data_IF_737335729331
#
_entry.id   IF_737335729331
#
_cell.length_a   1.000
_cell.length_b   1.000
_cell.length_c   1.000
_cell.angle_alpha   90.00
_cell.angle_beta   90.00
_cell.angle_gamma   90.00
#
_symmetry.space_group_name_H-M   'P 1'
#
loop_
_entity.id
_entity.type
_entity.pdbx_description
1 polymer ?
#
# COMPACT_ATOMS: atom_id res chain seq x y z
N UNK A 1 7.81 13.20 -3.06
CA UNK A 1 7.79 12.55 -4.05
C UNK A 1 9.50 11.34 -3.79
N UNK A 2 8.54 10.37 -4.33
CA UNK A 2 9.85 9.11 -3.97
C UNK A 2 11.11 9.20 -5.35
N UNK A 3 12.75 9.49 -4.43
CA UNK A 3 13.48 9.72 -5.57
C UNK A 3 13.41 8.81 -6.90
N UNK A 4 12.77 7.55 -7.05
CA UNK A 4 12.69 6.69 -7.55
C UNK A 4 11.83 6.31 -8.40
N UNK A 5 11.20 5.72 -9.48
CA UNK A 5 10.08 5.52 -9.67
C UNK A 5 9.66 4.89 -9.41
N UNK A 6 7.98 4.83 -8.78
CA UNK A 6 7.24 3.60 -8.16
C UNK A 6 7.74 2.05 -8.08
N UNK A 7 7.47 2.03 -9.82
CA UNK A 7 7.46 0.95 -10.04
C UNK A 7 8.99 -0.04 -10.09
N UNK A 8 9.81 1.11 -9.56
CA UNK A 8 11.40 0.11 -9.25
C UNK A 8 11.44 -0.31 -7.50
N UNK A 9 10.64 0.29 -6.82
CA UNK A 9 10.81 -0.18 -5.29
C UNK A 9 10.53 -1.62 -5.55
N UNK A 10 11.30 -2.00 -3.99
CA UNK A 10 11.46 -3.66 -4.25
C UNK A 10 9.53 -4.30 -3.92
N UNK A 11 9.33 -3.82 -3.06
CA UNK A 11 7.95 -3.72 -2.55
C UNK A 11 6.84 -3.69 -3.66
N UNK A 12 7.05 -2.70 -4.16
CA UNK A 12 5.85 -2.37 -5.87
C UNK A 12 6.59 -3.90 -6.71
N UNK A 13 7.45 -4.59 -6.93
CA UNK A 13 7.94 -5.58 -7.77
C UNK A 13 7.81 -6.69 -7.44
N UNK A 14 7.48 -6.92 -6.26
CA UNK A 14 6.97 -8.05 -5.09
C UNK A 14 5.57 -7.73 -5.43
N UNK A 15 4.55 -7.01 -5.13
CA UNK A 15 2.88 -6.96 -5.33
C UNK A 15 2.87 -6.92 -7.15
N UNK A 16 3.88 -6.30 -7.91
CA UNK A 16 3.23 -6.93 -9.67
C UNK A 16 3.52 -8.17 -9.62
N UNK A 17 4.43 -8.90 -8.96
CA UNK A 17 4.57 -10.41 -9.17
C UNK A 17 3.54 -11.04 -8.12
N UNK A 18 3.00 -10.72 -7.58
CA UNK A 18 1.89 -11.35 -6.51
C UNK A 18 0.42 -10.95 -7.02
N UNK A 19 0.32 -10.35 -7.77
CA UNK A 19 -1.00 -9.94 -8.97
C UNK A 19 -1.09 -11.16 -9.84
N UNK A 20 0.15 -11.07 -10.28
CA UNK A 20 0.13 -12.04 -11.70
C UNK A 20 0.14 -13.34 -11.38
N UNK A 21 0.70 -13.62 -10.12
CA UNK A 21 0.45 -15.19 -9.50
C UNK A 21 -0.98 -15.69 -9.40
N UNK A 22 -1.86 -14.60 -8.50
CA UNK A 22 -2.67 -14.63 -8.63
C UNK A 22 -4.06 -14.46 -9.39
N UNK A 23 -3.61 -13.15 -10.32
CA UNK A 23 -4.74 -13.27 -11.54
C UNK A 23 -4.61 -13.01 -13.05
N UNK A 24 -2.97 -13.50 -12.91
CA UNK A 24 -2.28 -13.97 -14.31
C UNK A 24 -2.01 -12.69 -15.01
N UNK A 25 -1.62 -12.54 -16.61
CA UNK A 25 -1.23 -11.29 -17.39
C UNK A 25 0.01 -10.64 -16.53
N UNK A 26 -0.49 -9.24 -16.91
CA UNK A 26 0.66 -8.18 -16.02
C UNK A 26 -0.04 -6.88 -15.46
N UNK A 27 -0.96 -6.95 -13.90
CA UNK A 27 -1.72 -6.25 -13.59
C UNK A 27 -1.46 -4.46 -13.45
N UNK A 28 -0.51 -4.20 -12.74
CA UNK A 28 0.67 -3.42 -12.94
C UNK A 28 0.57 -2.48 -14.22
N UNK A 29 0.63 -2.83 -15.12
CA UNK A 29 1.20 -2.17 -16.57
C UNK A 29 0.10 -2.27 -17.38
N UNK A 30 -0.93 -3.66 -17.18
CA UNK A 30 -2.41 -3.11 -17.56
C UNK A 30 -2.90 -1.77 -16.84
N UNK A 31 -3.23 -1.71 -15.69
CA UNK A 31 -3.89 -1.13 -14.48
C UNK A 31 -3.02 0.19 -14.33
N UNK A 32 -2.72 1.38 -14.66
CA UNK A 32 -1.51 2.24 -14.07
C UNK A 32 -2.03 2.71 -13.31
N UNK A 33 -3.16 2.91 -12.96
CA UNK A 33 -4.12 3.81 -11.92
C UNK A 33 -3.70 3.05 -10.63
N UNK A 34 -3.27 2.23 -10.40
CA UNK A 34 -2.85 1.46 -9.37
C UNK A 34 -1.33 2.01 -8.97
N UNK A 35 -0.23 1.85 -9.62
CA UNK A 35 0.56 2.52 -9.56
C UNK A 35 0.33 4.08 -8.85
N UNK A 36 -0.11 4.80 -9.90
CA UNK A 36 -0.71 6.10 -9.60
C UNK A 36 -0.68 6.28 -7.94
N UNK A 37 -2.19 5.73 -7.58
CA UNK A 37 -2.81 5.92 -6.19
C UNK A 37 -1.55 5.41 -5.67
N UNK A 38 -0.57 4.39 -5.21
CA UNK A 38 0.23 4.31 -4.48
C UNK A 38 1.08 5.26 -4.70
N UNK A 39 1.52 5.75 -5.36
CA UNK A 39 2.50 6.70 -5.34
C UNK A 39 2.02 8.26 -4.62
N UNK A 40 0.41 8.50 -5.46
CA UNK A 40 0.06 9.53 -4.16
C UNK A 40 -0.19 9.43 -3.00
N UNK A 41 -0.40 8.06 -2.51
CA UNK A 41 -0.57 7.65 -0.96
C UNK A 41 0.90 7.90 -0.84
N UNK A 42 1.79 7.45 -1.04
CA UNK A 42 3.13 7.32 -0.87
C UNK A 42 3.91 8.98 -0.73
N UNK A 43 3.20 9.95 -1.51
CA UNK A 43 3.31 11.28 -1.31
C UNK A 43 2.70 11.97 0.27
N UNK A 44 1.35 11.29 0.10
CA UNK A 44 0.66 12.11 1.00
C UNK A 44 0.70 11.60 2.60
N UNK A 45 1.83 10.28 2.78
CA UNK A 45 1.93 9.92 4.34
C UNK A 45 3.54 10.29 4.29
N UNK A 46 4.49 10.83 3.51
CA UNK A 46 5.82 11.29 3.04
C UNK A 46 6.67 9.75 2.83
N UNK A 47 6.53 9.04 3.03
CA UNK A 47 7.40 7.42 2.60
C UNK A 47 7.14 7.16 1.55
N UNK A 48 8.33 6.53 0.94
CA UNK A 48 7.93 5.73 -0.45
C UNK A 48 7.28 4.10 0.00
N UNK A 49 7.48 3.47 -0.99
CA UNK A 49 6.36 2.25 -0.94
C UNK A 49 7.20 0.96 0.53
N UNK A 50 8.77 1.43 0.35
CA UNK A 50 9.27 0.15 1.19
C UNK A 50 9.86 0.55 2.65
N UNK A 51 9.44 2.01 2.92
CA UNK A 51 9.12 2.53 4.07
C UNK A 51 8.38 2.47 4.42
N UNK A 52 6.62 2.61 3.53
CA UNK A 52 5.46 2.64 3.82
C UNK A 52 5.49 1.15 4.51
N UNK A 53 5.72 -0.35 4.12
CA UNK A 53 5.68 -1.33 4.73
C UNK A 53 6.06 -1.53 5.63
N UNK A 54 7.64 -1.09 5.70
CA UNK A 54 9.06 -1.22 6.65
C UNK A 54 8.06 -0.47 7.87
N UNK A 55 7.01 0.74 7.93
CA UNK A 55 6.55 1.49 8.91
C UNK A 55 6.02 0.20 9.74
N UNK A 56 4.74 -0.52 9.41
CA UNK A 56 3.76 -1.78 9.32
C UNK A 56 4.65 -2.57 10.51
N UNK A 57 6.22 -2.91 10.35
CA UNK A 57 5.96 -4.00 11.25
C UNK A 57 7.23 -3.18 12.02
N UNK A 58 7.48 -4.26 13.13
CA UNK A 58 8.20 -4.12 14.26
C UNK A 58 8.95 -5.32 14.51
N UNK A 59 10.15 -5.65 15.44
CA UNK A 59 11.00 -6.66 15.90
C UNK A 59 10.82 -6.74 17.60
N UNK A 60 10.48 -8.22 17.90
CA UNK A 60 10.15 -8.35 18.85
C UNK A 60 11.66 -8.15 19.88
N UNK A 61 11.77 -7.16 20.59
CA UNK A 61 13.04 -7.40 21.69
C UNK A 61 14.03 -8.93 21.61
N UNK A 62 12.94 -9.85 22.18
CA UNK A 62 13.57 -11.11 23.10
C UNK A 62 13.91 -11.86 21.94
N UNK A 63 13.75 -11.87 20.42
CA UNK A 63 14.15 -12.72 19.69
C UNK A 63 14.39 -11.85 18.54
N UNK A 64 13.84 -11.37 18.07
CA UNK A 64 14.36 -10.06 17.20
C UNK A 64 13.40 -10.54 15.69
N UNK A 65 12.02 -11.09 16.52
CA UNK A 65 11.54 -11.57 14.80
C UNK A 65 10.67 -10.58 14.69
N UNK A 66 10.18 -10.41 13.50
CA UNK A 66 9.40 -9.75 12.48
C UNK A 66 7.87 -10.00 12.88
N UNK A 67 7.22 -9.06 12.98
CA UNK A 67 5.89 -8.86 13.34
C UNK A 67 5.21 -7.81 12.61
N UNK A 68 4.12 -8.00 12.28
CA UNK A 68 3.12 -6.30 11.69
C UNK A 68 2.59 -6.34 12.66
N UNK A 69 2.65 -4.24 13.25
CA UNK A 69 2.71 -3.65 14.43
C UNK A 69 0.53 -3.65 14.05
N UNK A 70 0.13 -3.86 15.43
CA UNK A 70 -1.49 -3.51 15.29
C UNK A 70 -2.12 -1.94 15.44
N UNK A 71 -0.70 -1.61 16.30
CA UNK A 71 -1.31 0.06 16.44
C UNK A 71 -0.46 0.88 15.15
N UNK A 72 0.65 0.25 14.54
CA UNK A 72 1.11 0.76 13.33
C UNK A 72 0.00 0.57 12.01
N UNK A 73 -0.52 -0.41 11.86
CA UNK A 73 -1.74 -0.59 11.14
C UNK A 73 -2.67 0.13 11.23
N UNK A 74 -3.08 0.52 12.05
CA UNK A 74 -4.53 1.23 12.58
C UNK A 74 -3.78 2.58 11.89
N UNK A 75 -2.80 2.93 12.35
CA UNK A 75 -2.42 4.86 12.09
C UNK A 75 -2.93 4.54 10.35
N UNK A 76 -1.79 3.31 9.37
CA UNK A 76 -1.87 3.57 8.15
C UNK A 76 -3.21 3.52 7.65
N UNK A 77 -3.90 2.65 8.46
CA UNK A 77 -5.61 2.69 7.94
C UNK A 77 -6.12 3.74 7.91
N UNK A 78 -6.03 4.85 9.32
CA UNK A 78 -6.53 6.24 9.44
C UNK A 78 -6.15 7.28 8.56
N UNK A 79 -5.07 6.99 7.65
CA UNK A 79 -4.47 8.03 6.99
C UNK A 79 -5.11 7.49 5.84
N UNK A 80 -5.18 6.48 5.48
CA UNK A 80 -5.55 5.79 3.91
C UNK A 80 -7.21 6.36 4.52
N UNK A 81 -8.18 6.46 5.09
CA UNK A 81 -9.36 7.20 5.23
C UNK A 81 -9.43 8.39 5.16
N UNK A 82 -8.07 9.25 5.37
CA UNK A 82 -7.93 10.76 5.16
C UNK A 82 -8.19 10.66 3.85
N UNK A 83 -6.76 10.05 3.15
CA UNK A 83 -6.82 9.99 1.77
C UNK A 83 -7.35 9.62 0.48
N UNK A 84 -8.62 8.90 1.15
CA UNK A 84 -10.01 8.51 0.24
C UNK A 84 -10.83 9.49 0.54
N UNK A 85 -11.06 10.02 1.69
CA UNK A 85 -12.12 11.54 1.28
C UNK A 85 -11.57 13.02 0.51
N UNK A 86 -9.81 12.86 0.19
CA UNK A 86 -9.51 13.85 0.20
C UNK A 86 -9.59 13.71 -1.85
N UNK A 87 -9.86 15.13 -2.07
CA UNK A 87 -9.60 15.51 -3.45
C UNK A 87 -10.44 15.38 -4.19
N UNK A 88 -12.02 15.50 -3.84
CA UNK A 88 -13.15 15.69 -4.09
C UNK A 88 -13.62 14.39 -5.24
N UNK A 89 -12.88 13.38 -5.15
CA UNK A 89 -13.71 12.39 -6.26
C UNK A 89 -15.19 11.52 -5.74
N UNK A 90 -15.48 11.35 -6.79
CA UNK A 90 -16.79 10.35 -6.79
C UNK A 90 -16.70 9.08 -5.72
N UNK A 91 -17.40 8.67 -5.16
CA UNK A 91 -17.21 7.50 -4.07
C UNK A 91 -17.05 6.07 -4.88
N UNK A 92 -16.96 6.16 -6.18
CA UNK A 92 -16.14 4.71 -6.66
C UNK A 92 -14.66 5.36 -6.66
N UNK A 93 -14.37 6.52 -7.62
CA UNK A 93 -12.85 6.41 -7.66
C UNK A 93 -12.37 6.24 -6.80
N UNK A 94 -12.81 7.03 -5.40
CA UNK A 94 -11.77 7.01 -3.84
C UNK A 94 -11.90 5.65 -3.63
N UNK A 95 -12.42 4.93 -4.05
CA UNK A 95 -12.70 3.24 -3.54
C UNK A 95 -11.88 3.03 -4.05
N UNK A 96 -11.55 3.00 -5.26
CA UNK A 96 -10.28 2.69 -6.35
C UNK A 96 -9.28 2.70 -5.79
N UNK A 97 -9.13 4.08 -5.88
CA UNK A 97 -7.80 4.57 -4.82
C UNK A 97 -7.54 3.80 -3.87
N UNK A 98 -8.63 3.78 -2.66
CA UNK A 98 -8.05 2.99 -1.87
C UNK A 98 -7.43 1.26 -1.87
N UNK A 99 -8.35 1.12 -2.27
CA UNK A 99 -8.23 -0.43 -2.48
C UNK A 99 -6.88 -0.86 -3.45
N UNK A 100 -6.45 0.07 -4.07
CA UNK A 100 -4.73 0.09 -4.95
C UNK A 100 -4.13 -0.27 -3.86
N UNK A 101 -3.92 0.84 -2.64
CA UNK A 101 -3.06 0.96 -1.48
C UNK A 101 -3.34 0.01 -0.88
N UNK A 102 -4.68 -1.05 -0.22
CA UNK A 102 -4.74 -1.80 0.69
C UNK A 102 -4.35 -3.42 0.27
N UNK A 103 -4.32 -3.38 -1.36
CA UNK A 103 -4.04 -4.62 -2.47
C UNK A 103 -2.77 -4.39 -2.21
N UNK A 104 -1.70 -3.45 -2.13
CA UNK A 104 -0.29 -3.15 -1.84
C UNK A 104 -0.25 -3.61 -0.79
N UNK A 105 -0.56 -3.04 0.47
CA UNK A 105 -0.17 -3.68 2.09
C UNK A 105 -0.62 -5.41 1.99
N UNK A 106 -1.44 -5.76 1.67
CA UNK A 106 -2.24 -6.68 1.77
C UNK A 106 -0.74 -7.84 1.31
N UNK A 107 -0.16 -7.14 -0.18
CA UNK A 107 0.33 -8.21 -0.83
C UNK A 107 1.68 -8.03 0.07
N UNK A 108 2.35 -7.06 1.01
CA UNK A 108 3.65 -6.68 1.63
C UNK A 108 3.57 -7.73 3.02
N UNK A 109 2.09 -8.15 3.23
CA UNK A 109 2.12 -9.00 4.26
C UNK A 109 1.25 -8.15 5.70
N UNK A 110 0.92 -6.94 5.55
CA UNK A 110 0.12 -6.27 6.04
C UNK A 110 -1.25 -6.71 6.18
N UNK A 111 -1.82 -7.29 7.58
CA UNK A 111 -3.59 -7.73 7.45
C UNK A 111 -4.10 -6.39 7.17
N UNK A 112 -4.99 -6.25 6.24
CA UNK A 112 -5.74 -5.10 6.14
C UNK A 112 -6.75 -5.84 5.49
N UNK A 113 -8.34 -5.00 5.60
CA UNK A 113 -9.22 -5.21 4.90
C UNK A 113 -9.89 -4.06 4.82
N UNK A 114 -11.15 -4.39 3.44
CA UNK A 114 -12.16 -3.01 3.19
C UNK A 114 -12.66 -1.86 4.56
N UNK A 115 -13.11 -3.25 5.59
CA UNK A 115 -14.04 -2.99 6.40
C UNK A 115 -13.19 -1.84 7.42
N UNK A 116 -11.87 -1.42 7.37
CA UNK A 116 -10.83 -0.98 8.41
C UNK A 116 -11.21 1.08 7.20
N UNK A 117 -11.52 0.70 6.70
CA UNK A 117 -11.58 2.30 5.32
C UNK A 117 -13.37 2.74 5.56
#
# INVERSE_FOLDING_TARGET
MPPRPIAEYESVAAWGQGLRDHWGGDPLAEEPEKLESLGAFCAFVGKDPDELLAFCFLRKKATGERFASVKRREEVAARLREFKAEGGLSPTAARKRANSVLSFLIHGGVLMNPGML
#
